data_IF_922123978461
#
_entry.id   IF_922123978461
#
_cell.length_a   1.000
_cell.length_b   1.000
_cell.length_c   1.000
_cell.angle_alpha   90.00
_cell.angle_beta   90.00
_cell.angle_gamma   90.00
#
_symmetry.space_group_name_H-M   'P 1'
#
loop_
_entity.id
_entity.type
_entity.pdbx_description
1 polymer ?
#
# COMPACT_ATOMS: atom_id res chain seq x y z
N UNK A 1 12.37 15.79 -21.54
CA UNK A 1 11.18 15.21 -22.23
C UNK A 1 11.26 14.26 -23.16
N UNK A 2 10.79 12.84 -22.79
CA UNK A 2 10.97 11.90 -23.55
C UNK A 2 10.16 10.40 -22.95
N UNK A 3 9.17 11.19 -21.74
CA UNK A 3 8.69 9.80 -21.11
C UNK A 3 7.40 10.00 -21.75
N UNK A 4 6.99 11.07 -22.39
CA UNK A 4 5.34 11.40 -23.05
C UNK A 4 4.68 10.93 -23.84
N UNK A 5 5.23 10.41 -25.44
CA UNK A 5 5.08 10.03 -26.06
C UNK A 5 5.83 8.29 -26.59
N UNK A 6 5.77 7.88 -25.73
CA UNK A 6 5.66 5.99 -26.17
C UNK A 6 4.34 5.53 -25.66
N UNK A 7 3.89 6.35 -25.41
CA UNK A 7 2.63 5.47 -24.41
C UNK A 7 1.76 4.83 -25.12
N UNK A 8 1.33 5.85 -26.55
CA UNK A 8 0.35 5.65 -27.51
C UNK A 8 -0.09 4.26 -28.22
N UNK A 9 1.42 3.81 -28.22
CA UNK A 9 1.18 2.26 -29.07
C UNK A 9 0.87 1.35 -27.86
N UNK A 10 1.19 1.64 -26.55
CA UNK A 10 1.26 0.78 -25.39
C UNK A 10 -0.31 0.75 -24.98
N UNK A 11 -1.14 1.90 -25.26
CA UNK A 11 -2.95 1.83 -25.20
C UNK A 11 -3.77 0.65 -25.66
N UNK A 12 -3.21 0.27 -26.70
CA UNK A 12 -3.86 -1.11 -27.64
C UNK A 12 -3.41 -2.42 -26.36
N UNK A 13 -2.38 -2.52 -26.76
CA UNK A 13 -1.16 -4.25 -26.43
C UNK A 13 -2.31 -3.74 -24.78
N UNK A 14 -1.62 -3.15 -23.53
CA UNK A 14 -1.99 -2.97 -22.92
C UNK A 14 -4.02 -3.52 -22.31
N UNK A 15 -4.39 -3.01 -23.28
CA UNK A 15 -6.34 -3.30 -23.35
C UNK A 15 -5.84 -4.73 -23.78
N UNK A 16 -5.79 -5.14 -24.65
CA UNK A 16 -5.14 -6.90 -25.46
C UNK A 16 -5.01 -7.31 -23.83
N UNK A 17 -3.69 -6.98 -23.04
CA UNK A 17 -3.27 -7.96 -22.02
C UNK A 17 -4.73 -7.83 -20.70
N UNK A 18 -5.17 -6.79 -20.52
CA UNK A 18 -5.69 -6.32 -19.51
C UNK A 18 -7.82 -7.16 -20.00
N UNK A 19 -7.63 -7.33 -21.01
CA UNK A 19 -9.24 -8.24 -21.28
C UNK A 19 -8.74 -9.34 -21.07
N UNK A 20 -7.24 -10.35 -21.96
CA UNK A 20 -7.05 -11.64 -21.40
C UNK A 20 -7.47 -11.99 -20.09
N UNK A 21 -6.59 -11.02 -19.22
CA UNK A 21 -6.54 -10.99 -17.81
C UNK A 21 -7.80 -11.09 -17.25
N UNK A 22 -8.66 -10.33 -17.39
CA UNK A 22 -9.97 -10.69 -16.95
C UNK A 22 -10.95 -11.59 -17.55
N UNK A 23 -10.87 -11.67 -18.84
CA UNK A 23 -11.67 -13.24 -19.52
C UNK A 23 -10.89 -14.39 -18.90
N UNK A 24 -9.61 -14.82 -18.47
CA UNK A 24 -9.21 -15.70 -17.97
C UNK A 24 -9.49 -15.82 -16.13
N UNK A 25 -9.44 -15.07 -15.48
CA UNK A 25 -9.91 -15.08 -14.16
C UNK A 25 -11.39 -14.68 -13.95
N UNK A 26 -12.35 -14.26 -14.80
CA UNK A 26 -13.52 -13.94 -14.14
C UNK A 26 -14.04 -14.95 -15.31
N UNK A 27 -15.42 -14.67 -14.79
CA UNK A 27 -16.91 -15.72 -15.51
C UNK A 27 -17.67 -14.37 -16.06
N UNK A 28 -18.71 -15.29 -17.01
CA UNK A 28 -19.97 -14.91 -17.10
C UNK A 28 -19.52 -13.83 -18.99
N UNK A 29 -20.26 -12.49 -18.85
CA UNK A 29 -19.86 -11.80 -19.51
C UNK A 29 -18.48 -11.24 -20.28
N UNK A 30 -17.36 -11.36 -19.15
CA UNK A 30 -16.05 -11.30 -19.20
C UNK A 30 -15.25 -12.38 -20.20
N UNK A 31 -16.31 -13.25 -20.67
CA UNK A 31 -15.83 -14.46 -21.47
C UNK A 31 -16.08 -14.32 -23.02
N UNK A 32 -17.27 -13.85 -23.42
CA UNK A 32 -17.93 -13.65 -24.54
C UNK A 32 -17.67 -12.00 -25.04
N UNK A 33 -17.14 -11.00 -24.03
CA UNK A 33 -16.87 -9.89 -24.97
C UNK A 33 -15.94 -10.04 -25.75
N UNK A 34 -15.48 -8.95 -26.75
CA UNK A 34 -14.19 -8.24 -27.50
C UNK A 34 -13.67 -7.64 -26.60
N UNK A 35 -12.19 -7.63 -27.18
CA UNK A 35 -11.13 -6.85 -26.36
C UNK A 35 -11.24 -4.99 -26.48
N UNK A 36 -11.72 -4.79 -28.05
CA UNK A 36 -12.39 -3.77 -28.51
C UNK A 36 -13.64 -3.04 -27.22
N UNK A 37 -14.68 -3.81 -26.69
CA UNK A 37 -15.75 -3.28 -26.46
C UNK A 37 -15.43 -2.64 -24.65
N UNK A 38 -14.47 -3.43 -23.83
CA UNK A 38 -14.21 -3.63 -22.59
C UNK A 38 -13.67 -2.11 -22.45
N UNK A 39 -14.49 -0.98 -21.43
CA UNK A 39 -13.85 0.06 -20.91
C UNK A 39 -12.87 -0.06 -20.41
N UNK A 40 -11.05 0.37 -20.53
CA UNK A 40 -10.20 0.07 -19.80
C UNK A 40 -9.73 1.98 -19.38
N UNK A 41 -9.32 2.20 -18.09
CA UNK A 41 -9.13 3.38 -17.59
C UNK A 41 -8.31 3.76 -16.97
N UNK A 42 -6.80 3.76 -17.21
CA UNK A 42 -6.05 4.46 -16.40
C UNK A 42 -6.24 4.92 -15.05
N UNK A 43 -6.04 4.43 -13.89
CA UNK A 43 -5.88 5.40 -12.73
C UNK A 43 -4.88 5.67 -11.95
N UNK A 44 -4.62 6.80 -12.00
CA UNK A 44 -3.48 7.46 -10.98
C UNK A 44 -3.52 7.06 -9.95
N UNK A 45 -2.58 6.59 -8.96
CA UNK A 45 -3.16 6.32 -7.50
C UNK A 45 -2.08 5.68 -6.97
N UNK A 46 -0.43 5.86 -7.29
CA UNK A 46 0.51 5.39 -6.33
C UNK A 46 1.71 5.28 -7.42
N UNK A 47 3.29 5.69 -7.16
CA UNK A 47 4.63 5.57 -7.60
C UNK A 47 4.99 4.11 -8.10
N UNK A 48 4.36 3.01 -7.54
CA UNK A 48 5.01 1.76 -7.18
C UNK A 48 4.11 0.55 -8.18
N UNK A 49 2.71 1.36 -8.33
CA UNK A 49 1.86 0.44 -8.93
C UNK A 49 1.02 0.90 -9.99
N UNK A 50 0.90 0.11 -11.24
CA UNK A 50 -0.33 0.62 -12.62
C UNK A 50 -1.05 0.31 -12.51
N UNK A 51 -2.01 0.82 -11.97
CA UNK A 51 -3.74 0.51 -11.91
C UNK A 51 -4.56 1.18 -13.17
N UNK A 52 -5.38 0.38 -13.56
CA UNK A 52 -6.63 0.15 -14.48
C UNK A 52 -8.23 -0.39 -13.56
N UNK A 53 -8.78 0.75 -14.32
CA UNK A 53 -10.40 0.31 -14.24
C UNK A 53 -10.57 -0.61 -15.52
N UNK A 54 -11.30 -1.79 -15.27
CA UNK A 54 -11.83 -2.62 -16.17
C UNK A 54 -13.33 -2.78 -16.31
N UNK A 55 -13.76 -2.39 -17.35
CA UNK A 55 -15.55 -2.30 -17.43
C UNK A 55 -16.30 -3.31 -17.98
N UNK A 56 -16.87 -4.04 -18.01
CA UNK A 56 -17.94 -4.30 -19.27
C UNK A 56 -18.95 -2.83 -19.86
N UNK A 57 -18.85 -3.48 -21.22
CA UNK A 57 -19.52 -2.17 -21.93
C UNK A 57 -21.39 -2.17 -21.39
N UNK A 58 -22.08 -1.27 -21.65
CA UNK A 58 -23.61 -1.17 -21.02
C UNK A 58 -24.25 -1.62 -21.90
N UNK A 59 -23.69 -2.41 -23.50
CA UNK A 59 -24.91 -3.05 -24.03
C UNK A 59 -24.66 -4.73 -23.55
N UNK A 60 -23.35 -4.95 -22.70
CA UNK A 60 -23.21 -6.06 -22.08
C UNK A 60 -22.77 -6.60 -20.71
N UNK A 61 -24.17 -6.19 -20.21
CA UNK A 61 -24.34 -6.03 -18.56
C UNK A 61 -23.30 -7.70 -17.99
N UNK A 62 -23.27 -7.38 -16.44
CA UNK A 62 -23.40 -8.90 -16.03
C UNK A 62 -24.58 -9.42 -15.95
N UNK A 63 -24.84 -11.06 -15.26
CA UNK A 63 -25.66 -11.78 -15.32
C UNK A 63 -25.74 -12.77 -14.49
N UNK A 64 -24.50 -13.16 -14.51
CA UNK A 64 -24.19 -14.17 -13.46
C UNK A 64 -23.38 -14.71 -12.02
N UNK A 65 -23.71 -12.84 -11.25
CA UNK A 65 -23.01 -12.92 -10.33
C UNK A 65 -21.65 -12.58 -10.81
N UNK A 66 -20.89 -12.07 -11.84
CA UNK A 66 -19.79 -11.83 -12.18
C UNK A 66 -19.78 -10.33 -12.23
N UNK A 67 -18.79 -9.76 -11.53
CA UNK A 67 -18.38 -8.38 -11.66
C UNK A 67 -18.86 -7.23 -12.78
N UNK A 68 -19.45 -6.03 -12.91
CA UNK A 68 -19.41 -5.47 -14.09
C UNK A 68 -17.97 -4.55 -14.35
N UNK A 69 -17.79 -4.60 -12.91
CA UNK A 69 -16.31 -3.61 -13.09
C UNK A 69 -15.23 -4.29 -11.96
N UNK A 70 -13.94 -4.25 -12.83
CA UNK A 70 -12.88 -4.46 -11.85
C UNK A 70 -11.59 -4.11 -11.92
N UNK A 71 -10.65 -4.02 -10.79
CA UNK A 71 -9.46 -2.85 -10.59
C UNK A 71 -8.58 -3.96 -11.04
N UNK A 72 -7.79 -3.89 -12.31
CA UNK A 72 -6.42 -4.48 -12.20
C UNK A 72 -5.09 -4.13 -11.71
N UNK A 73 -4.59 -4.68 -10.69
CA UNK A 73 -3.27 -3.97 -10.44
C UNK A 73 -1.98 -4.88 -10.86
N UNK A 74 -0.88 -3.95 -11.42
CA UNK A 74 0.21 -4.61 -11.68
C UNK A 74 1.12 -4.01 -10.81
N UNK A 75 2.12 -4.99 -10.57
CA UNK A 75 2.79 -4.80 -9.36
C UNK A 75 4.16 -4.30 -10.41
N UNK A 76 5.10 -3.21 -9.52
CA UNK A 76 6.41 -2.17 -9.96
C UNK A 76 7.23 -3.45 -9.81
N UNK A 77 8.59 -3.21 -10.68
CA UNK A 77 9.70 -3.67 -10.44
C UNK A 77 10.13 -4.08 -9.21
N UNK A 78 9.68 -5.25 -9.02
CA UNK A 78 10.50 -6.06 -7.57
C UNK A 78 11.67 -6.68 -7.81
N UNK A 79 13.04 -5.91 -7.37
CA UNK A 79 14.28 -6.35 -7.23
C UNK A 79 14.68 -7.04 -6.06
N UNK A 80 15.25 -8.46 -6.57
CA UNK A 80 15.68 -9.43 -5.52
C UNK A 80 15.36 -10.50 -5.03
N UNK A 81 15.86 -11.62 -4.57
CA UNK A 81 15.09 -13.11 -4.03
C UNK A 81 13.68 -12.25 -2.85
N UNK A 82 14.17 -11.62 -2.34
CA UNK A 82 13.13 -11.25 -1.32
C UNK A 82 12.16 -10.55 -1.54
N UNK A 83 12.25 -10.35 -3.23
CA UNK A 83 10.70 -9.75 -3.73
C UNK A 83 9.67 -11.03 -3.75
N UNK A 84 9.81 -12.08 -3.97
CA UNK A 84 9.56 -13.45 -3.89
C UNK A 84 8.48 -13.21 -2.84
N UNK A 85 8.90 -13.64 -1.88
CA UNK A 85 8.85 -13.79 0.04
C UNK A 85 7.79 -13.01 0.19
N UNK A 86 7.71 -11.48 -0.13
CA UNK A 86 7.24 -10.38 0.07
C UNK A 86 6.07 -10.40 -0.70
N UNK A 87 5.53 -10.76 -2.24
CA UNK A 87 4.65 -11.34 -2.90
C UNK A 87 3.82 -12.15 -2.29
N UNK A 88 4.49 -13.68 -1.98
CA UNK A 88 3.33 -14.50 -1.67
C UNK A 88 2.94 -14.28 -0.10
N UNK A 89 3.45 -13.17 0.91
CA UNK A 89 2.93 -12.63 2.45
C UNK A 89 2.29 -11.62 1.75
N UNK A 90 2.26 -10.88 0.90
CA UNK A 90 1.15 -10.07 0.42
C UNK A 90 -0.36 -10.32 -0.31
N UNK A 91 0.05 -11.61 -0.81
CA UNK A 91 -1.25 -12.57 -1.78
C UNK A 91 -2.14 -12.78 -0.44
N UNK A 92 -1.15 -13.86 0.73
CA UNK A 92 -1.89 -14.25 1.62
C UNK A 92 -2.76 -12.99 2.61
N UNK A 93 -1.95 -12.04 2.83
CA UNK A 93 -2.70 -11.18 3.53
C UNK A 93 -4.28 -10.42 2.96
N UNK A 94 -3.77 -10.00 1.92
CA UNK A 94 -4.71 -9.64 0.42
C UNK A 94 -5.67 -10.44 0.58
N UNK A 95 -5.86 -11.89 0.29
CA UNK A 95 -6.83 -13.00 -0.04
C UNK A 95 -7.47 -12.95 1.59
N UNK A 96 -6.69 -12.64 2.98
CA UNK A 96 -7.34 -12.88 4.31
C UNK A 96 -7.99 -11.22 4.76
N UNK A 97 -7.84 -10.16 3.99
CA UNK A 97 -8.62 -9.00 3.97
C UNK A 97 -9.58 -9.12 3.23
N UNK A 98 -9.87 -9.72 1.79
CA UNK A 98 -11.48 -10.13 1.15
C UNK A 98 -12.07 -10.76 1.65
N UNK A 99 -11.48 -12.25 2.21
CA UNK A 99 -12.34 -13.15 2.57
C UNK A 99 -12.92 -12.21 3.89
N UNK A 100 -12.91 -11.52 4.90
CA UNK A 100 -13.12 -10.90 5.49
C UNK A 100 -13.66 -9.58 5.91
N UNK A 101 -14.03 -9.22 4.14
CA UNK A 101 -14.39 -8.04 4.56
C UNK A 101 -14.14 -6.69 4.82
N UNK A 102 -12.28 -6.95 5.12
CA UNK A 102 -11.97 -5.82 5.39
C UNK A 102 -10.26 -5.26 4.45
N UNK A 103 -11.31 -5.21 3.29
CA UNK A 103 -11.01 -4.71 1.93
C UNK A 103 -11.39 -5.04 0.90
N UNK A 104 -10.93 -4.59 -0.74
CA UNK A 104 -12.15 -4.95 -1.54
C UNK A 104 -11.53 -6.28 -2.08
N UNK A 105 -13.23 -7.35 -2.58
CA UNK A 105 -12.74 -8.70 -2.60
C UNK A 105 -11.53 -8.94 -3.73
N UNK A 106 -10.98 -10.29 -3.97
CA UNK A 106 -10.47 -10.65 -4.44
C UNK A 106 -11.05 -11.20 -5.93
N UNK A 107 -10.64 -10.85 -7.22
CA UNK A 107 -11.12 -12.03 -8.08
C UNK A 107 -10.16 -13.10 -8.70
N UNK A 108 -8.93 -12.59 -8.44
CA UNK A 108 -7.87 -13.52 -8.86
C UNK A 108 -6.48 -12.43 -8.77
N UNK A 109 -5.15 -13.68 -8.77
CA UNK A 109 -3.76 -13.50 -8.90
C UNK A 109 -3.27 -14.01 -9.58
N UNK A 110 -2.53 -12.96 -10.20
CA UNK A 110 -1.70 -13.25 -11.64
C UNK A 110 -0.41 -13.23 -11.66
N UNK A 111 1.12 -13.57 -12.16
CA UNK A 111 2.23 -13.23 -12.52
C UNK A 111 2.34 -11.93 -12.31
N UNK A 112 2.65 -11.19 -11.41
CA UNK A 112 3.38 -9.65 -11.83
C UNK A 112 1.80 -8.57 -11.34
N UNK A 113 0.62 -9.71 -10.36
CA UNK A 113 -0.17 -8.67 -10.32
C UNK A 113 -1.72 -9.08 -9.71
N UNK A 114 -3.07 -8.64 -9.72
CA UNK A 114 -4.07 -9.25 -9.50
C UNK A 114 -5.32 -8.35 -9.68
N UNK A 115 -6.55 -9.14 -9.58
CA UNK A 115 -7.75 -8.38 -9.70
C UNK A 115 -8.30 -8.34 -8.79
N UNK A 116 -8.65 -6.78 -8.28
CA UNK A 116 -9.54 -6.58 -7.32
C UNK A 116 -10.96 -5.94 -7.55
N UNK A 117 -11.81 -6.13 -6.52
CA UNK A 117 -13.00 -5.10 -6.81
C UNK A 117 -12.74 -3.73 -7.02
N UNK A 118 -13.28 -3.26 -8.01
CA UNK A 118 -13.16 -1.65 -7.77
C UNK A 118 -14.58 -1.20 -7.10
N UNK A 119 -13.69 -0.24 -5.90
CA UNK A 119 -14.90 0.59 -5.27
C UNK A 119 -14.28 2.26 -5.78
N UNK A 120 -15.58 2.81 -6.19
CA UNK A 120 -16.18 4.13 -6.33
C UNK A 120 -16.02 5.40 -5.57
N UNK A 121 -14.51 5.08 -5.10
CA UNK A 121 -14.58 6.30 -3.79
C UNK A 121 -13.03 7.08 -4.28
N UNK A 122 -13.06 8.27 -3.59
CA UNK A 122 -11.56 8.99 -3.36
C UNK A 122 -10.90 8.51 -2.26
N UNK A 123 -9.58 8.81 -2.05
CA UNK A 123 -8.81 9.34 -1.07
C UNK A 123 -9.24 10.47 -0.65
N UNK A 124 -8.60 10.34 0.87
CA UNK A 124 -8.41 11.32 2.19
C UNK A 124 -7.77 11.98 1.34
N UNK A 125 -8.05 13.65 1.40
CA UNK A 125 -6.67 14.36 1.24
C UNK A 125 -5.87 14.72 2.64
N UNK A 126 -4.63 14.95 3.30
CA UNK A 126 -4.06 15.44 4.07
C UNK A 126 -4.75 16.04 4.89
N UNK A 127 -5.40 17.43 4.58
CA UNK A 127 -6.06 18.24 5.68
C UNK A 127 -7.64 17.43 5.81
N UNK A 128 -7.86 16.28 5.58
CA UNK A 128 -9.37 15.70 5.50
C UNK A 128 -8.50 14.87 7.58
N UNK A 129 -7.59 14.14 7.32
CA UNK A 129 -7.12 13.52 8.49
C UNK A 129 -7.53 14.05 9.70
N UNK A 130 -7.26 15.14 10.29
CA UNK A 130 -7.43 16.09 11.03
C UNK A 130 -8.73 16.18 11.58
N UNK A 131 -9.79 16.16 10.89
CA UNK A 131 -10.71 15.91 11.24
C UNK A 131 -11.48 14.51 12.66
N UNK A 132 -11.59 15.07 13.61
CA UNK A 132 -12.23 14.20 14.59
C UNK A 132 -13.14 12.73 14.28
N UNK A 133 -13.74 13.50 13.37
CA UNK A 133 -14.91 12.22 13.12
C UNK A 133 -14.33 11.50 11.95
N UNK A 134 -13.70 12.05 10.62
CA UNK A 134 -12.52 11.46 10.13
C UNK A 134 -11.57 10.23 10.63
N UNK A 135 -10.50 10.83 11.78
CA UNK A 135 -9.84 9.89 12.64
C UNK A 135 -10.28 8.89 13.73
N UNK A 136 -11.64 9.36 14.18
CA UNK A 136 -12.27 8.11 15.15
C UNK A 136 -12.25 7.04 14.15
N UNK A 137 -12.91 7.19 13.01
CA UNK A 137 -13.21 6.25 11.84
C UNK A 137 -12.00 5.60 11.60
N UNK A 138 -10.79 6.64 11.10
CA UNK A 138 -9.39 5.37 10.69
C UNK A 138 -8.97 4.94 12.40
N UNK A 139 -9.13 5.23 13.09
CA UNK A 139 -8.66 4.33 14.54
C UNK A 139 -9.48 3.20 14.26
N UNK A 140 -10.79 2.90 14.42
CA UNK A 140 -11.67 1.91 15.10
C UNK A 140 -11.40 0.89 13.31
N UNK A 141 -10.88 1.28 11.99
CA UNK A 141 -10.75 0.60 11.21
C UNK A 141 -8.68 -0.16 11.13
N UNK A 142 -8.18 0.88 11.85
CA UNK A 142 -6.89 0.23 12.36
C UNK A 142 -7.11 -0.43 13.71
N UNK A 143 -7.87 -0.54 14.34
CA UNK A 143 -8.09 -1.60 14.87
C UNK A 143 -8.62 -2.47 14.79
N UNK A 144 -9.45 -2.71 13.90
CA UNK A 144 -10.02 -3.89 12.96
C UNK A 144 -9.03 -4.54 12.05
N UNK A 145 -8.09 -4.36 12.06
CA UNK A 145 -6.79 -4.80 11.33
C UNK A 145 -5.78 -5.12 12.10
N UNK A 146 -5.61 -4.79 13.14
CA UNK A 146 -4.23 -4.88 14.38
C UNK A 146 -5.20 -6.13 15.03
N UNK A 147 -6.34 -6.23 15.63
CA UNK A 147 -7.00 -7.40 16.06
C UNK A 147 -6.85 -8.75 14.88
N UNK A 148 -6.36 -8.43 13.93
CA UNK A 148 -6.17 -9.37 13.25
C UNK A 148 -5.25 -10.74 13.55
N UNK A 149 -5.85 -12.14 13.48
CA UNK A 149 -4.76 -13.13 13.07
C UNK A 149 -4.50 -13.60 12.12
N UNK A 150 -3.64 -12.74 11.57
CA UNK A 150 -2.65 -13.39 10.17
C UNK A 150 -1.68 -14.34 10.14
N UNK A 151 -1.79 -15.70 9.15
CA UNK A 151 -0.80 -16.53 9.47
C UNK A 151 0.70 -15.95 8.75
N UNK A 152 1.60 -14.50 9.37
CA UNK A 152 2.51 -13.95 9.27
C UNK A 152 3.27 -14.42 10.50
N UNK A 153 5.04 -13.68 10.41
CA UNK A 153 5.75 -13.82 11.18
C UNK A 153 5.23 -12.78 12.14
N UNK A 154 5.37 -13.32 13.73
CA UNK A 154 4.77 -12.18 14.41
C UNK A 154 6.27 -11.61 15.36
N UNK A 155 7.17 -11.86 14.51
CA UNK A 155 8.47 -11.50 15.42
C UNK A 155 8.79 -9.81 14.48
N UNK A 156 8.44 -8.83 15.17
CA UNK A 156 8.43 -7.39 15.20
C UNK A 156 10.02 -7.02 14.63
N UNK A 157 10.78 -7.56 13.38
CA UNK A 157 11.67 -7.08 12.94
C UNK A 157 11.43 -6.52 12.03
N UNK A 158 10.21 -6.30 10.78
CA UNK A 158 10.15 -5.72 9.27
C UNK A 158 10.63 -4.39 8.98
N UNK A 159 10.62 -3.77 10.54
CA UNK A 159 10.93 -2.34 10.14
C UNK A 159 12.90 -1.82 10.16
N UNK A 160 13.30 -3.16 11.18
CA UNK A 160 14.12 -2.81 11.23
C UNK A 160 15.06 -3.50 10.05
N UNK A 161 15.08 -4.59 9.55
CA UNK A 161 14.93 -5.55 8.44
C UNK A 161 14.94 -4.64 7.11
N UNK A 162 14.36 -4.08 7.40
CA UNK A 162 13.70 -2.83 5.78
C UNK A 162 14.90 -1.85 6.14
N UNK A 163 14.54 -0.95 7.10
CA UNK A 163 15.53 0.29 7.47
C UNK A 163 17.50 -0.04 7.10
N UNK A 164 17.55 -1.38 7.79
CA UNK A 164 19.32 -2.04 7.22
C UNK A 164 19.24 -2.28 6.06
N UNK A 165 18.41 -2.93 5.23
CA UNK A 165 18.26 -3.03 3.88
C UNK A 165 18.49 -1.98 2.86
N UNK A 166 17.56 -1.28 3.15
CA UNK A 166 17.86 0.42 2.11
C UNK A 166 18.89 1.00 2.79
N UNK A 167 19.37 0.88 4.00
CA UNK A 167 21.04 1.33 4.41
C UNK A 167 21.85 1.01 3.47
N UNK A 168 21.71 -0.59 3.41
CA UNK A 168 22.66 -1.06 2.16
C UNK A 168 22.36 -0.76 0.83
N UNK A 169 21.71 -0.57 0.90
CA UNK A 169 21.30 -0.40 -1.17
C UNK A 169 21.36 0.93 -1.29
N UNK A 170 21.66 2.29 0.15
CA UNK A 170 21.83 3.30 -0.75
C UNK A 170 23.60 3.46 -0.87
N UNK A 171 24.05 2.68 0.52
CA UNK A 171 25.59 2.55 0.11
C UNK A 171 26.49 1.94 -0.84
N UNK A 172 25.30 1.38 -1.52
CA UNK A 172 25.88 0.45 -2.38
C UNK A 172 25.70 1.48 -4.51
N UNK A 173 24.16 2.30 -4.24
CA UNK A 173 23.93 2.93 -5.25
C UNK A 173 25.14 3.88 -4.95
N UNK A 174 25.47 4.78 -4.09
CA UNK A 174 26.49 5.45 -3.52
C UNK A 174 27.81 5.66 -4.06
N UNK A 175 28.23 3.95 -3.92
CA UNK A 175 29.60 3.63 -4.71
C UNK A 175 29.70 3.57 -6.28
N UNK A 176 28.36 3.41 -7.12
CA UNK A 176 28.26 3.37 -8.06
C UNK A 176 28.14 4.79 -9.06
N UNK A 177 28.67 6.16 -8.26
CA UNK A 177 28.58 7.39 -8.49
C UNK A 177 28.91 7.75 -9.72
N UNK A 178 29.44 6.87 -10.41
CA UNK A 178 29.99 7.43 -11.84
C UNK A 178 29.41 7.47 -13.05
N UNK A 179 28.23 7.09 -12.81
CA UNK A 179 26.72 6.85 -13.84
C UNK A 179 25.77 7.83 -13.66
N UNK A 180 26.11 8.73 -12.70
CA UNK A 180 24.16 9.56 -12.70
C UNK A 180 24.46 10.94 -13.18
N UNK A 181 22.99 11.49 -12.95
CA UNK A 181 22.36 12.47 -13.82
C UNK A 181 22.64 13.59 -12.76
N UNK A 182 23.15 14.61 -13.32
CA UNK A 182 23.57 16.18 -12.26
C UNK A 182 22.42 16.58 -12.01
N UNK A 183 20.90 16.41 -11.79
CA UNK A 183 19.90 16.88 -11.06
C UNK A 183 19.80 16.01 -9.66
N UNK A 184 19.78 14.59 -10.47
CA UNK A 184 19.82 13.54 -9.29
C UNK A 184 20.85 13.57 -7.89
N UNK A 185 22.41 14.04 -8.82
CA UNK A 185 23.35 13.93 -7.92
C UNK A 185 23.45 15.18 -6.70
N UNK A 186 22.33 16.43 -7.00
CA UNK A 186 21.79 17.35 -5.72
C UNK A 186 21.33 16.94 -4.94
N UNK A 187 20.08 15.91 -5.59
CA UNK A 187 19.62 15.22 -4.45
C UNK A 187 19.95 14.49 -3.28
N UNK A 188 20.82 13.47 -3.96
CA UNK A 188 21.64 12.83 -3.39
C UNK A 188 22.13 13.53 -2.43
N UNK A 189 23.58 14.52 -3.00
CA UNK A 189 24.20 15.14 -1.94
C UNK A 189 23.31 15.84 -0.89
N UNK A 190 21.96 16.25 -0.85
CA UNK A 190 21.43 16.43 0.30
C UNK A 190 20.89 15.83 1.15
N UNK A 191 20.72 14.47 0.54
CA UNK A 191 20.06 13.12 1.19
C UNK A 191 21.48 12.38 2.24
N UNK A 192 22.70 12.45 1.91
CA UNK A 192 23.85 12.27 2.48
C UNK A 192 24.34 13.33 2.82
N UNK A 193 23.83 14.26 2.92
CA UNK A 193 24.17 15.63 4.32
C UNK A 193 23.72 15.24 5.60
N UNK A 194 22.54 14.50 5.59
CA UNK A 194 22.20 13.69 6.65
C UNK A 194 23.01 12.67 7.09
N UNK A 195 23.09 11.88 8.21
CA UNK A 195 23.83 10.85 8.66
C UNK A 195 22.66 10.00 9.25
N UNK A 196 22.57 9.26 8.31
CA UNK A 196 21.28 8.32 8.34
C UNK A 196 21.38 7.51 9.20
N UNK A 197 22.45 6.98 9.80
CA UNK A 197 23.14 5.85 10.06
C UNK A 197 23.00 6.43 11.88
N UNK A 198 23.33 7.38 12.22
CA UNK A 198 23.29 8.13 13.66
C UNK A 198 21.60 8.10 13.87
N UNK A 199 21.04 8.83 12.58
CA UNK A 199 19.19 8.39 12.94
C UNK A 199 18.67 7.34 12.99
N UNK A 200 19.03 6.07 12.34
CA UNK A 200 19.05 4.74 12.91
C UNK A 200 19.50 4.08 13.69
N UNK A 201 20.46 4.76 14.65
CA UNK A 201 20.49 4.53 16.24
C UNK A 201 20.16 4.95 17.12
N UNK A 202 19.68 6.23 16.99
CA UNK A 202 18.81 6.94 17.52
C UNK A 202 17.73 6.46 17.88
N UNK A 203 16.87 6.21 17.15
CA UNK A 203 15.28 5.72 16.92
C UNK A 203 15.45 4.09 17.64
N UNK A 204 16.53 3.31 17.29
CA UNK A 204 16.66 2.49 18.26
C UNK A 204 16.47 2.71 19.55
N UNK A 205 17.43 3.76 20.28
CA UNK A 205 17.14 4.15 21.22
C UNK A 205 16.65 4.52 21.96
N UNK A 206 15.63 5.41 21.11
CA UNK A 206 14.19 6.17 21.35
C UNK A 206 13.08 4.46 21.32
N UNK A 207 13.19 3.58 20.95
CA UNK A 207 12.07 2.15 20.77
C UNK A 207 12.52 1.56 22.56
N UNK A 208 13.62 1.46 23.11
CA UNK A 208 14.43 1.30 24.24
C UNK A 208 14.11 2.30 25.31
N UNK A 209 13.97 3.49 24.79
CA UNK A 209 12.88 4.23 26.15
C UNK A 209 11.70 4.12 26.32
N UNK A 210 11.21 4.42 25.38
CA UNK A 210 9.64 4.26 25.20
C UNK A 210 9.57 2.78 25.96
N UNK A 211 9.99 1.44 26.26
CA UNK A 211 10.10 0.41 26.94
C UNK A 211 10.19 0.87 27.99
N UNK A 212 10.76 1.10 28.58
CA UNK A 212 11.41 1.59 29.91
C UNK A 212 10.47 2.15 30.59
N UNK A 213 9.55 3.32 29.93
CA UNK A 213 9.27 5.04 31.11
C UNK A 213 7.71 4.26 31.47
N UNK A 214 7.69 4.64 32.50
CA UNK A 214 6.40 4.38 32.88
C UNK A 214 5.41 5.58 32.46
N UNK A 215 4.30 4.91 32.11
CA UNK A 215 2.95 5.98 31.63
C UNK A 215 3.00 6.68 30.24
N UNK A 216 4.18 6.08 29.30
CA UNK A 216 4.36 6.53 28.17
C UNK A 216 4.63 8.22 28.11
N UNK A 217 5.21 8.95 29.64
CA UNK A 217 5.99 10.46 29.16
C UNK A 217 6.92 10.81 28.01
N UNK A 218 7.86 9.53 27.74
CA UNK A 218 8.84 9.78 26.83
C UNK A 218 8.12 10.57 25.07
N UNK A 219 6.67 9.21 25.04
CA UNK A 219 6.19 9.47 24.03
C UNK A 219 5.06 11.22 23.98
N UNK A 220 5.30 11.70 25.06
CA UNK A 220 4.25 13.36 25.13
C UNK A 220 5.32 14.37 24.78
N UNK A 221 6.53 14.13 25.15
CA UNK A 221 7.61 14.48 24.92
C UNK A 221 8.14 14.87 23.28
N UNK A 222 8.07 13.67 22.69
CA UNK A 222 9.05 13.51 21.28
C UNK A 222 7.40 13.62 20.28
N UNK A 223 6.03 13.83 20.44
CA UNK A 223 5.19 13.71 19.33
C UNK A 223 4.10 14.85 20.13
N UNK A 224 4.32 16.08 20.10
CA UNK A 224 3.22 17.02 20.08
C UNK A 224 2.36 17.69 19.11
N UNK A 225 2.77 16.82 18.08
CA UNK A 225 1.87 17.03 16.36
C UNK A 225 1.17 16.12 15.76
N UNK A 226 1.93 14.75 16.95
CA UNK A 226 1.16 13.71 16.06
C UNK A 226 -0.34 13.48 15.87
N UNK A 227 -1.09 13.47 15.15
CA UNK A 227 -2.73 13.64 15.50
C UNK A 227 -3.42 12.26 15.78
N UNK A 228 -2.66 11.33 15.53
CA UNK A 228 -2.95 10.07 15.48
C UNK A 228 -2.63 9.68 16.84
N UNK A 229 -1.96 10.16 17.87
CA UNK A 229 -1.33 10.37 19.36
C UNK A 229 -2.45 10.87 19.77
N UNK A 230 -2.79 12.04 19.25
CA UNK A 230 -3.64 12.87 19.89
C UNK A 230 -5.36 12.60 20.24
N UNK A 231 -5.69 11.40 19.06
CA UNK A 231 -7.04 10.53 19.18
C UNK A 231 -6.88 9.57 20.05
N UNK A 232 -5.40 9.00 20.61
CA UNK A 232 -5.64 8.54 21.45
C UNK A 232 -5.53 8.82 23.12
N UNK A 233 -5.41 10.22 22.79
CA UNK A 233 -5.75 10.79 24.40
C UNK A 233 -7.09 10.95 24.87
N UNK A 234 -8.18 11.39 23.71
CA UNK A 234 -8.97 11.08 24.07
C UNK A 234 -9.72 10.05 24.61
N UNK A 235 -9.47 8.75 24.22
CA UNK A 235 -10.01 7.64 24.03
C UNK A 235 -9.75 6.90 25.64
N UNK A 236 -8.08 7.02 26.17
CA UNK A 236 -8.12 6.76 27.06
C UNK A 236 -8.46 7.52 28.32
N UNK A 237 -8.39 8.74 27.97
CA UNK A 237 -8.95 9.82 29.47
C UNK A 237 -10.66 9.44 29.82
N UNK A 238 -11.11 8.88 28.59
CA UNK A 238 -12.61 8.68 29.02
C UNK A 238 -12.75 7.38 29.17
N UNK A 239 -12.06 5.88 28.85
CA UNK A 239 -12.36 4.72 29.31
C UNK A 239 -11.75 4.11 30.51
N UNK A 240 -11.15 5.26 31.92
CA UNK A 240 -10.95 4.87 32.99
C UNK A 240 -11.76 4.20 33.66
N UNK A 241 -12.74 3.84 34.10
CA UNK A 241 -13.03 3.30 35.15
C UNK A 241 -14.29 1.41 34.53
N UNK A 242 -14.24 1.00 33.71
CA UNK A 242 -14.80 -0.29 32.91
C UNK A 242 -14.06 -1.58 32.84
N UNK A 243 -12.59 -1.09 32.19
CA UNK A 243 -11.73 -1.61 32.03
C UNK A 243 -11.36 -2.94 32.79
N UNK A 244 -11.37 -3.14 33.94
CA UNK A 244 -10.97 -3.78 35.26
C UNK A 244 -11.52 -5.38 35.37
N UNK A 245 -12.36 -5.71 34.88
CA UNK A 245 -13.42 -6.81 35.08
C UNK A 245 -13.51 -7.62 34.01
N UNK A 246 -12.60 -8.06 33.22
CA UNK A 246 -12.84 -9.55 32.61
C UNK A 246 -11.92 -10.07 32.05
#
# INVERSE_FOLDING_TARGET
>A
MVLHDKMSSESGEMRERAFRLCRDYLHGAWKVVAPHEIVLKRISGGLSNWLYLCKLPSNRPARNGEPSQVLLRFYGQIHGEKALEGLITESVIFTLLSERRLGPKLHGVFPGGRLEEFIPARPLHTEELKDPKISVIVAEKMAQIHSMNVPVSKEPRWLWDTMNRWMQSIQDEIKDEQNTDPHSSQLLRNILAHNLVAELKWLRLVRFLIKIAPNGEILRKIAPSCILIGCWRESVEGAGDEAMNV
#
